data_IF_866670065408
#
_entry.id   IF_866670065408
#
_cell.length_a   1.000
_cell.length_b   1.000
_cell.length_c   1.000
_cell.angle_alpha   90.00
_cell.angle_beta   90.00
_cell.angle_gamma   90.00
#
_symmetry.space_group_name_H-M   'P 1'
#
loop_
_entity.id
_entity.type
_entity.pdbx_description
1 polymer ?
#
# COMPACT_ATOMS: atom_id res chain seq x y z
N UNK A 1 -31.50 -59.38 -50.11
CA UNK A 1 -31.77 -59.03 -48.71
C UNK A 1 -30.51 -59.20 -47.63
N UNK A 2 -29.87 -60.69 -48.01
CA UNK A 2 -29.07 -60.31 -46.66
C UNK A 2 -27.95 -59.42 -46.61
N UNK A 3 -27.67 -58.80 -47.97
CA UNK A 3 -26.82 -57.97 -48.03
C UNK A 3 -26.61 -56.68 -47.18
N UNK A 4 -28.14 -56.56 -47.12
CA UNK A 4 -28.86 -54.89 -46.55
C UNK A 4 -28.73 -55.31 -45.20
N UNK A 5 -29.14 -56.47 -44.60
CA UNK A 5 -29.37 -56.75 -43.12
C UNK A 5 -28.11 -56.61 -42.85
N UNK A 6 -26.49 -57.26 -43.38
CA UNK A 6 -25.36 -57.45 -42.54
C UNK A 6 -24.87 -55.55 -42.49
N UNK A 7 -25.12 -54.79 -43.47
CA UNK A 7 -24.92 -52.97 -43.15
C UNK A 7 -25.52 -52.36 -42.08
N UNK A 8 -26.88 -53.21 -42.00
CA UNK A 8 -27.73 -52.24 -40.81
C UNK A 8 -26.78 -52.85 -39.60
N UNK A 9 -26.62 -54.16 -39.54
CA UNK A 9 -25.99 -54.31 -38.09
C UNK A 9 -24.71 -53.91 -37.88
N UNK A 10 -23.76 -53.74 -39.47
CA UNK A 10 -22.45 -52.96 -39.27
C UNK A 10 -22.81 -51.88 -38.55
N UNK A 11 -23.57 -51.04 -38.90
CA UNK A 11 -23.85 -49.63 -38.78
C UNK A 11 -24.33 -49.42 -37.36
N UNK A 12 -25.26 -50.20 -37.05
CA UNK A 12 -25.49 -50.67 -35.56
C UNK A 12 -24.64 -50.90 -34.68
N UNK A 13 -23.84 -51.67 -34.87
CA UNK A 13 -22.44 -51.82 -34.34
C UNK A 13 -21.67 -51.07 -34.20
N UNK A 14 -21.74 -50.20 -34.92
CA UNK A 14 -20.60 -48.86 -35.06
C UNK A 14 -20.89 -47.50 -34.06
N UNK A 15 -22.49 -47.47 -34.42
CA UNK A 15 -22.86 -46.75 -33.15
C UNK A 15 -23.07 -46.83 -31.75
N UNK A 16 -23.00 -48.57 -31.45
CA UNK A 16 -23.08 -49.35 -30.04
C UNK A 16 -21.94 -48.72 -29.30
N UNK A 17 -20.90 -48.83 -30.85
CA UNK A 17 -19.30 -49.39 -30.06
C UNK A 17 -18.93 -47.62 -29.63
N UNK A 18 -19.43 -46.77 -30.61
CA UNK A 18 -19.39 -45.28 -30.57
C UNK A 18 -19.62 -44.95 -28.71
N UNK A 19 -20.99 -45.05 -28.69
CA UNK A 19 -21.57 -44.53 -27.95
C UNK A 19 -21.08 -45.06 -26.51
N UNK A 20 -20.55 -46.52 -26.41
CA UNK A 20 -19.48 -47.23 -25.22
C UNK A 20 -18.46 -46.22 -25.22
N UNK A 21 -17.75 -46.09 -26.39
CA UNK A 21 -16.47 -45.59 -26.24
C UNK A 21 -16.53 -43.87 -25.53
N UNK A 22 -17.35 -43.36 -25.88
CA UNK A 22 -18.37 -41.84 -25.48
C UNK A 22 -18.35 -42.03 -23.88
N UNK A 23 -19.22 -43.03 -23.57
CA UNK A 23 -19.32 -42.92 -22.14
C UNK A 23 -18.25 -43.39 -21.37
N UNK A 24 -17.29 -44.63 -21.79
CA UNK A 24 -16.09 -44.35 -20.60
C UNK A 24 -15.11 -43.37 -21.00
N UNK A 25 -14.89 -42.71 -22.34
CA UNK A 25 -14.65 -41.01 -21.72
C UNK A 25 -14.78 -40.57 -20.85
N UNK A 26 -16.49 -40.56 -20.92
CA UNK A 26 -16.85 -39.66 -19.87
C UNK A 26 -16.49 -39.89 -18.43
N UNK A 27 -16.59 -41.30 -18.20
CA UNK A 27 -16.51 -42.01 -16.93
C UNK A 27 -14.79 -41.42 -16.27
N UNK A 28 -13.58 -41.76 -17.05
CA UNK A 28 -12.39 -40.98 -17.25
C UNK A 28 -12.15 -39.91 -17.06
N UNK A 29 -12.99 -39.09 -17.65
CA UNK A 29 -12.71 -37.27 -17.27
C UNK A 29 -12.98 -37.07 -15.92
N UNK A 30 -14.33 -37.97 -15.45
CA UNK A 30 -14.67 -37.61 -14.07
C UNK A 30 -13.95 -38.08 -13.27
N UNK A 31 -13.53 -39.20 -12.97
CA UNK A 31 -12.24 -39.87 -12.48
C UNK A 31 -11.37 -38.85 -12.24
N UNK A 32 -10.60 -38.73 -13.73
CA UNK A 32 -9.01 -37.36 -13.68
C UNK A 32 -9.59 -36.19 -12.39
N UNK A 33 -11.22 -35.78 -13.07
CA UNK A 33 -11.50 -34.31 -12.48
C UNK A 33 -11.48 -34.66 -10.62
N UNK A 34 -12.23 -35.23 -9.88
CA UNK A 34 -12.01 -36.17 -9.10
C UNK A 34 -10.84 -36.15 -8.54
N UNK A 35 -9.82 -36.47 -9.39
CA UNK A 35 -8.53 -37.10 -8.62
C UNK A 35 -7.42 -35.62 -8.83
N UNK A 36 -8.00 -35.01 -9.60
CA UNK A 36 -7.60 -33.33 -9.69
C UNK A 36 -8.05 -32.50 -8.67
N UNK A 37 -9.35 -32.53 -7.96
CA UNK A 37 -9.98 -31.99 -7.14
C UNK A 37 -9.37 -32.03 -5.72
N UNK A 38 -9.06 -33.92 -5.69
CA UNK A 38 -8.27 -34.11 -4.52
C UNK A 38 -7.28 -33.51 -4.06
N UNK A 39 -6.21 -33.63 -5.26
CA UNK A 39 -5.01 -32.83 -5.39
C UNK A 39 -5.10 -31.62 -4.77
N UNK A 40 -5.66 -30.82 -5.43
CA UNK A 40 -5.78 -29.55 -5.29
C UNK A 40 -6.28 -29.20 -3.45
N UNK A 41 -7.52 -30.15 -3.19
CA UNK A 41 -7.72 -29.87 -1.81
C UNK A 41 -6.54 -30.33 -0.41
N UNK A 42 -5.70 -31.60 -1.16
CA UNK A 42 -4.76 -31.38 -0.69
C UNK A 42 -3.23 -31.15 -0.43
N UNK A 43 -3.16 -30.20 -1.67
CA UNK A 43 -2.12 -29.76 -1.81
C UNK A 43 -2.26 -27.86 -2.26
N UNK A 44 -3.86 -27.37 -1.67
CA UNK A 44 -3.52 -25.98 -1.76
C UNK A 44 -3.66 -25.72 -3.41
N UNK A 45 -3.77 -25.87 -4.65
CA UNK A 45 -3.70 -25.34 -5.71
C UNK A 45 -2.31 -24.94 -6.38
N UNK A 46 -2.59 -24.60 -7.33
CA UNK A 46 -1.04 -24.25 -8.15
C UNK A 46 -0.76 -22.86 -7.99
N UNK A 47 -0.05 -22.43 -8.35
CA UNK A 47 0.14 -20.39 -8.35
C UNK A 47 1.61 -20.42 -9.69
N UNK A 48 1.60 -19.21 -9.76
CA UNK A 48 2.39 -18.84 -10.91
C UNK A 48 3.22 -18.24 -10.64
N UNK A 49 4.82 -19.15 -10.70
CA UNK A 49 6.16 -18.24 -9.76
C UNK A 49 6.91 -18.08 -10.93
N UNK A 50 7.96 -17.58 -10.53
CA UNK A 50 9.19 -17.19 -11.43
C UNK A 50 10.11 -18.49 -10.72
N UNK A 51 10.71 -19.03 -12.20
CA UNK A 51 11.82 -20.16 -11.63
C UNK A 51 12.86 -19.88 -12.71
N UNK A 52 14.52 -20.21 -12.35
CA UNK A 52 15.47 -20.11 -13.14
C UNK A 52 14.88 -20.65 -14.44
N UNK A 53 15.75 -20.33 -15.52
CA UNK A 53 15.97 -20.88 -16.66
C UNK A 53 17.04 -21.81 -16.69
N UNK A 54 18.35 -21.47 -16.36
CA UNK A 54 19.50 -22.39 -16.78
C UNK A 54 19.78 -21.87 -14.89
N UNK A 55 21.34 -22.79 -14.94
CA UNK A 55 21.91 -22.53 -13.77
C UNK A 55 22.32 -20.88 -13.34
N UNK A 56 22.09 -20.66 -12.14
CA UNK A 56 22.86 -19.40 -11.84
C UNK A 56 23.13 -19.45 -10.63
N UNK A 57 24.69 -18.56 -10.19
CA UNK A 57 25.35 -18.30 -9.70
C UNK A 57 24.58 -17.40 -8.03
N UNK A 58 25.32 -17.85 -6.99
CA UNK A 58 25.41 -16.57 -6.30
C UNK A 58 26.11 -15.50 -6.59
N UNK A 59 25.34 -14.44 -6.23
CA UNK A 59 26.28 -13.10 -6.49
C UNK A 59 25.95 -12.99 -7.98
N UNK A 60 24.97 -13.27 -8.50
CA UNK A 60 24.57 -12.60 -9.93
C UNK A 60 23.61 -11.44 -9.98
N UNK A 61 23.86 -10.59 -10.54
CA UNK A 61 22.42 -9.80 -10.85
C UNK A 61 21.49 -10.43 -11.61
N UNK A 62 19.92 -10.71 -11.24
CA UNK A 62 19.41 -10.85 -11.74
C UNK A 62 18.98 -10.43 -12.78
N UNK A 63 18.69 -10.93 -14.20
CA UNK A 63 18.06 -10.60 -15.62
C UNK A 63 16.62 -11.20 -15.81
N UNK A 64 15.87 -10.39 -16.85
CA UNK A 64 14.69 -11.12 -17.34
C UNK A 64 15.11 -12.39 -18.03
N UNK A 65 15.90 -12.42 -18.52
CA UNK A 65 16.52 -13.62 -19.63
C UNK A 65 16.97 -14.80 -18.72
N UNK A 66 17.46 -14.46 -17.58
CA UNK A 66 17.42 -15.35 -16.28
C UNK A 66 16.74 -16.33 -15.47
N UNK A 67 14.74 -15.79 -16.18
CA UNK A 67 13.41 -16.22 -15.64
C UNK A 67 13.18 -16.52 -16.21
N UNK A 68 11.37 -17.38 -16.16
CA UNK A 68 10.50 -17.72 -16.77
C UNK A 68 9.49 -18.18 -15.97
N UNK A 69 8.21 -17.83 -16.54
CA UNK A 69 6.95 -18.22 -15.47
C UNK A 69 6.79 -20.20 -15.37
N UNK A 70 6.66 -20.15 -14.30
CA UNK A 70 5.84 -21.57 -14.20
C UNK A 70 4.98 -22.02 -13.30
N UNK A 71 4.17 -22.93 -13.24
CA UNK A 71 3.00 -23.39 -12.71
C UNK A 71 3.68 -24.01 -11.38
N UNK A 72 3.52 -24.14 -10.23
CA UNK A 72 4.20 -24.67 -9.27
C UNK A 72 2.98 -25.00 -8.34
N UNK A 73 2.73 -26.16 -7.40
CA UNK A 73 1.71 -26.72 -6.55
C UNK A 73 2.55 -25.56 -4.98
N UNK A 74 0.88 -24.87 -4.45
CA UNK A 74 1.43 -24.33 -3.43
C UNK A 74 2.26 -25.04 -1.93
N UNK A 75 1.74 -26.48 -1.97
CA UNK A 75 2.28 -27.01 -1.09
C UNK A 75 3.70 -27.66 -1.03
N UNK A 76 4.35 -27.68 -0.19
CA UNK A 76 5.72 -27.85 -0.05
C UNK A 76 6.71 -26.54 -0.54
N UNK A 77 6.16 -25.33 -0.66
CA UNK A 77 6.83 -24.33 -0.95
C UNK A 77 7.29 -23.83 0.49
N UNK A 78 8.60 -23.58 0.38
CA UNK A 78 9.77 -23.30 1.62
C UNK A 78 9.91 -21.29 1.50
N UNK A 79 8.80 -21.07 1.93
CA UNK A 79 9.12 -19.45 2.04
C UNK A 79 7.53 -19.01 0.79
N UNK A 80 8.44 -17.85 1.01
CA UNK A 80 7.40 -16.37 -0.62
C UNK A 80 7.81 -16.76 -1.56
N UNK A 81 7.48 -17.09 -2.58
CA UNK A 81 8.07 -17.57 -3.96
C UNK A 81 7.14 -16.10 -4.76
N UNK A 82 8.08 -15.59 -5.63
CA UNK A 82 8.51 -14.26 -6.41
C UNK A 82 6.93 -15.19 -7.51
N UNK A 83 6.39 -14.16 -7.26
CA UNK A 83 5.14 -13.83 -8.64
C UNK A 83 5.50 -13.20 -9.46
N UNK A 84 4.15 -13.70 -10.96
CA UNK A 84 4.32 -13.32 -12.21
C UNK A 84 4.71 -11.28 -11.93
N UNK A 85 4.03 -10.69 -10.94
CA UNK A 85 3.60 -9.80 -10.82
C UNK A 85 4.76 -8.28 -10.14
N UNK A 86 5.46 -8.97 -10.26
CA UNK A 86 6.76 -8.84 -9.02
C UNK A 86 8.25 -8.72 -10.41
N UNK A 87 7.91 -9.09 -11.08
CA UNK A 87 8.77 -9.59 -12.51
C UNK A 87 10.31 -8.32 -11.95
N UNK A 88 9.22 -7.43 -12.02
CA UNK A 88 9.99 -5.62 -12.15
C UNK A 88 11.03 -5.32 -11.04
N UNK A 89 10.25 -5.92 -10.08
CA UNK A 89 10.71 -6.23 -8.31
C UNK A 89 11.90 -6.45 -8.31
N UNK A 90 12.63 -7.69 -8.97
CA UNK A 90 13.62 -8.32 -9.07
C UNK A 90 14.74 -8.56 -9.83
N UNK A 91 14.03 -8.06 -11.03
CA UNK A 91 15.49 -7.54 -12.17
C UNK A 91 16.19 -7.03 -11.60
N UNK A 92 17.80 -6.81 -11.54
CA UNK A 92 18.72 -5.95 -11.53
C UNK A 92 19.23 -6.09 -10.02
N UNK A 93 18.51 -7.21 -9.05
CA UNK A 93 18.88 -7.22 -7.80
C UNK A 93 19.63 -8.15 -7.98
N UNK A 94 20.63 -8.44 -6.14
CA UNK A 94 21.47 -9.62 -6.64
C UNK A 94 21.31 -10.94 -5.79
N UNK A 95 21.41 -11.81 -6.86
CA UNK A 95 20.67 -13.31 -6.11
C UNK A 95 22.04 -13.59 -4.64
N UNK A 96 21.63 -14.23 -3.53
CA UNK A 96 21.96 -14.42 -2.75
C UNK A 96 22.68 -15.91 -2.62
N UNK A 97 22.17 -16.67 -3.27
CA UNK A 97 22.82 -18.48 -3.26
C UNK A 97 22.86 -18.58 -4.54
N UNK A 98 23.10 -19.73 -5.03
CA UNK A 98 23.32 -20.11 -6.27
C UNK A 98 21.76 -21.22 -6.60
N UNK A 99 21.25 -21.17 -7.78
CA UNK A 99 20.14 -21.71 -7.94
C UNK A 99 20.09 -22.74 -9.33
N UNK A 100 19.71 -23.91 -9.18
CA UNK A 100 19.36 -24.59 -10.85
C UNK A 100 18.46 -24.24 -11.66
N UNK A 101 18.61 -24.49 -12.81
CA UNK A 101 17.64 -24.65 -13.77
C UNK A 101 16.02 -25.13 -13.17
N UNK A 102 15.08 -24.53 -13.49
CA UNK A 102 13.51 -24.96 -12.61
C UNK A 102 13.22 -24.75 -11.59
N UNK A 103 14.35 -24.06 -10.71
CA UNK A 103 14.72 -24.05 -9.34
C UNK A 103 13.43 -22.61 -9.15
N UNK A 104 11.76 -22.73 -8.39
CA UNK A 104 11.37 -21.43 -7.95
C UNK A 104 12.40 -20.42 -7.18
N UNK A 105 12.05 -19.07 -7.24
CA UNK A 105 12.92 -18.08 -7.15
C UNK A 105 12.04 -17.61 -5.67
N UNK A 106 12.34 -17.44 -4.74
CA UNK A 106 11.75 -16.94 -3.34
C UNK A 106 12.61 -15.54 -2.64
N UNK A 107 11.73 -14.71 -2.12
CA UNK A 107 12.31 -13.71 -1.59
C UNK A 107 13.40 -13.58 -0.88
N UNK A 108 13.30 -14.95 -0.36
CA UNK A 108 14.05 -15.04 0.88
C UNK A 108 16.01 -15.07 -0.03
N UNK A 109 15.86 -15.59 -1.25
CA UNK A 109 17.16 -15.84 -2.19
C UNK A 109 17.63 -14.17 -3.02
N UNK A 110 17.02 -13.55 -2.29
CA UNK A 110 17.38 -12.19 -3.06
C UNK A 110 17.71 -11.18 -2.30
N UNK A 111 18.76 -10.82 -2.22
CA UNK A 111 19.21 -9.45 -1.62
C UNK A 111 18.08 -8.10 -1.36
N UNK A 112 18.20 -8.30 0.09
CA UNK A 112 16.88 -6.97 0.41
C UNK A 112 15.91 -7.25 0.51
N UNK A 113 15.40 -9.30 0.36
CA UNK A 113 14.43 -9.73 0.59
C UNK A 113 12.97 -8.97 -0.17
N UNK A 114 11.55 -9.82 0.21
CA UNK A 114 10.39 -8.83 -0.43
C UNK A 114 10.38 -7.35 -0.30
N UNK A 115 10.13 -6.42 -0.99
CA UNK A 115 9.76 -4.87 -0.87
C UNK A 115 8.92 -5.04 -0.10
N UNK A 116 7.69 -5.65 -0.25
CA UNK A 116 6.16 -5.26 0.83
C UNK A 116 6.59 -5.90 2.02
N UNK A 117 7.47 -6.72 2.21
CA UNK A 117 7.70 -6.93 3.65
C UNK A 117 8.82 -5.73 4.49
N UNK A 118 9.31 -5.07 3.62
CA UNK A 118 10.24 -3.87 4.20
C UNK A 118 9.00 -3.35 5.02
N UNK A 119 9.14 -2.89 5.96
CA UNK A 119 8.48 -2.08 6.84
C UNK A 119 8.66 -0.81 6.18
N UNK A 120 7.85 0.64 6.70
CA UNK A 120 7.87 1.57 6.43
C UNK A 120 9.52 2.37 6.94
N UNK A 121 10.57 1.85 7.47
CA UNK A 121 11.66 2.14 7.70
C UNK A 121 12.18 1.99 6.27
N UNK A 122 11.94 1.61 5.35
CA UNK A 122 12.48 1.39 3.87
C UNK A 122 12.24 2.54 2.72
N UNK A 123 10.78 3.26 3.47
CA UNK A 123 10.68 4.29 2.80
C UNK A 123 10.62 6.03 3.22
N UNK A 124 11.28 5.88 4.41
CA UNK A 124 11.91 7.04 5.10
C UNK A 124 13.24 7.17 4.33
N UNK A 125 13.39 8.71 3.92
CA UNK A 125 14.59 9.20 3.19
C UNK A 125 15.73 9.48 4.32
N UNK A 126 17.47 9.06 3.83
CA UNK A 126 17.96 8.92 4.87
C UNK A 126 17.71 10.71 6.12
N UNK A 127 18.28 10.18 7.67
CA UNK A 127 18.02 10.96 8.36
C UNK A 127 16.61 12.16 9.03
N UNK A 128 15.58 11.30 7.67
CA UNK A 128 14.08 11.82 8.37
C UNK A 128 13.96 10.36 9.36
N UNK A 129 13.00 10.90 9.93
CA UNK A 129 11.77 9.89 10.96
C UNK A 129 10.96 10.11 10.44
N UNK A 130 9.91 8.69 11.23
CA UNK A 130 8.30 8.57 11.10
C UNK A 130 7.81 8.44 12.15
N UNK A 131 6.81 10.39 12.48
CA UNK A 131 6.06 10.17 13.35
C UNK A 131 4.79 10.28 13.23
N UNK A 132 4.06 9.27 13.99
CA UNK A 132 2.41 8.99 13.88
C UNK A 132 1.86 10.26 15.12
N UNK A 133 0.91 10.91 14.52
CA UNK A 133 0.19 11.91 15.31
C UNK A 133 -1.43 11.41 15.26
N UNK A 134 -2.20 11.79 16.52
CA UNK A 134 -3.59 11.63 16.33
C UNK A 134 -3.98 12.47 15.73
N UNK A 135 -4.94 11.97 14.66
CA UNK A 135 -5.24 12.91 13.30
C UNK A 135 -6.61 12.09 13.28
N UNK A 136 -7.96 12.80 13.56
CA UNK A 136 -9.08 11.90 13.28
C UNK A 136 -10.49 13.13 12.80
N UNK A 137 -10.75 12.74 11.91
CA UNK A 137 -11.78 13.20 11.40
C UNK A 137 -11.48 15.08 11.11
N UNK A 138 -12.35 15.60 11.47
CA UNK A 138 -12.01 17.32 11.02
C UNK A 138 -10.38 17.68 10.91
N UNK A 139 -10.21 17.07 11.86
CA UNK A 139 -8.52 17.24 12.27
C UNK A 139 -7.51 16.93 10.99
N UNK A 140 -8.01 15.58 10.44
CA UNK A 140 -7.36 15.20 9.28
C UNK A 140 -7.85 15.43 8.04
N UNK A 141 -8.73 16.83 7.52
CA UNK A 141 -9.60 17.11 6.30
C UNK A 141 -10.33 15.95 6.06
N UNK A 142 -11.16 15.91 6.90
CA UNK A 142 -12.10 14.50 7.11
C UNK A 142 -11.68 13.27 6.14
N UNK A 143 -10.77 12.63 6.99
CA UNK A 143 -10.06 11.24 6.54
C UNK A 143 -9.68 11.79 5.00
N UNK A 144 -9.21 12.86 4.21
CA UNK A 144 -9.32 12.80 2.63
C UNK A 144 -7.50 13.02 2.69
N UNK A 145 -7.23 13.32 3.77
CA UNK A 145 -5.11 13.31 3.66
C UNK A 145 -4.99 11.60 3.41
N UNK A 146 -3.81 11.39 2.40
CA UNK A 146 -3.53 10.55 1.88
C UNK A 146 -1.99 10.15 2.00
N UNK A 147 -1.76 9.23 1.85
CA UNK A 147 -0.50 8.80 1.49
C UNK A 147 0.02 9.39 0.44
N UNK A 148 1.63 10.26 0.43
CA UNK A 148 2.47 11.32 -0.12
C UNK A 148 1.63 12.72 -0.49
N UNK A 149 0.65 12.80 0.36
CA UNK A 149 0.03 14.16 0.40
C UNK A 149 1.25 14.71 0.76
N UNK A 150 1.59 16.14 0.99
CA UNK A 150 2.01 17.37 1.66
C UNK A 150 0.97 18.21 2.61
N UNK A 151 1.25 18.21 3.75
CA UNK A 151 0.21 18.79 4.58
C UNK A 151 1.40 19.78 5.65
N UNK A 152 0.22 20.66 6.06
CA UNK A 152 0.70 21.59 7.46
C UNK A 152 0.17 21.43 8.73
N UNK A 153 0.88 21.68 9.81
CA UNK A 153 0.77 20.97 10.90
C UNK A 153 0.36 22.53 11.79
N UNK A 154 -0.71 22.28 12.05
CA UNK A 154 -1.09 23.23 12.90
C UNK A 154 -1.72 23.19 14.36
N UNK A 155 -1.02 23.65 15.30
CA UNK A 155 -1.16 22.91 16.83
C UNK A 155 -1.90 24.34 17.64
N UNK A 156 -3.02 24.18 18.30
CA UNK A 156 -3.48 25.13 18.87
C UNK A 156 -3.31 24.32 20.78
N UNK A 157 -2.99 25.20 21.45
CA UNK A 157 -1.96 24.87 22.33
C UNK A 157 -2.63 26.15 23.80
N UNK A 158 -2.56 25.84 25.01
CA UNK A 158 -3.09 26.01 26.38
C UNK A 158 -2.07 26.31 27.09
N UNK A 159 -1.64 27.74 26.73
CA UNK A 159 -0.09 28.47 27.51
C UNK A 159 -0.85 29.51 29.10
N UNK A 160 -2.00 29.00 29.62
CA UNK A 160 -2.07 29.13 30.96
C UNK A 160 -1.08 28.40 32.00
N UNK A 161 -0.86 29.42 32.53
CA UNK A 161 0.06 28.93 33.67
C UNK A 161 -0.71 28.60 35.03
N UNK A 162 -0.33 27.12 35.01
CA UNK A 162 -0.86 25.91 36.60
C UNK A 162 -1.06 27.44 37.37
N UNK A 163 -0.30 27.94 37.91
CA UNK A 163 -0.16 28.92 39.24
C UNK A 163 -1.30 30.18 39.09
N UNK A 164 -1.58 30.32 38.09
CA UNK A 164 -2.25 32.29 37.75
C UNK A 164 -3.61 31.47 37.28
N UNK A 165 -4.89 31.97 38.35
CA UNK A 165 -6.11 31.67 38.29
C UNK A 165 -6.90 33.07 36.86
N UNK A 166 -6.26 32.84 35.63
CA UNK A 166 -6.64 33.84 34.98
C UNK A 166 -7.87 34.09 34.85
N UNK A 167 -8.71 35.36 34.31
CA UNK A 167 -10.16 34.99 34.55
C UNK A 167 -11.02 34.65 33.53
N UNK A 168 -10.35 34.48 32.54
CA UNK A 168 -10.80 33.56 31.43
C UNK A 168 -9.77 32.90 30.63
N UNK A 169 -10.30 31.17 30.42
CA UNK A 169 -9.69 30.32 29.41
C UNK A 169 -9.06 30.70 28.70
N UNK A 170 -10.29 31.59 27.61
CA UNK A 170 -10.46 32.09 26.19
C UNK A 170 -8.86 32.62 25.48
N UNK A 171 -8.02 33.60 26.81
CA UNK A 171 -7.23 34.08 26.65
C UNK A 171 -5.86 33.69 26.60
N UNK A 172 -5.82 32.71 27.11
CA UNK A 172 -4.16 31.34 27.15
C UNK A 172 -4.47 30.68 25.66
N UNK A 173 -5.33 30.34 24.99
CA UNK A 173 -5.16 29.48 24.17
C UNK A 173 -4.41 30.33 22.72
N UNK A 174 -3.48 29.64 22.07
CA UNK A 174 -2.80 29.80 21.26
C UNK A 174 -2.70 29.09 20.21
N UNK A 175 -2.81 29.85 18.74
CA UNK A 175 -2.64 28.79 17.82
C UNK A 175 -1.56 29.15 16.76
N UNK A 176 -1.06 27.85 15.81
CA UNK A 176 0.83 28.20 15.25
C UNK A 176 0.77 27.29 14.32
N UNK A 177 1.24 27.38 13.17
CA UNK A 177 1.85 26.59 12.20
C UNK A 177 3.23 25.86 12.80
N UNK A 178 3.25 24.57 13.26
CA UNK A 178 4.12 23.85 13.54
C UNK A 178 5.44 23.72 12.79
N UNK A 179 4.89 22.96 11.33
CA UNK A 179 5.62 22.06 10.54
C UNK A 179 5.05 22.99 8.94
N UNK A 180 5.46 22.96 8.14
CA UNK A 180 5.03 23.16 6.75
C UNK A 180 5.51 22.31 5.71
N UNK A 181 4.72 21.96 4.49
CA UNK A 181 4.95 20.98 3.52
C UNK A 181 5.86 19.50 4.17
N UNK A 182 5.12 19.12 4.99
CA UNK A 182 5.37 17.58 5.27
C UNK A 182 4.82 16.50 4.53
N UNK A 183 5.67 15.52 4.35
CA UNK A 183 5.08 14.10 3.33
C UNK A 183 4.25 13.24 4.33
N UNK A 184 3.26 12.78 3.87
CA UNK A 184 2.27 11.89 4.83
C UNK A 184 3.15 10.51 4.07
N UNK A 185 3.77 10.22 5.08
CA UNK A 185 4.22 8.24 4.64
C UNK A 185 3.18 7.41 4.96
N UNK A 186 1.92 7.50 6.09
CA UNK A 186 0.71 6.45 6.30
C UNK A 186 -0.36 7.30 6.79
N UNK A 187 -1.52 6.47 6.28
CA UNK A 187 -2.99 6.98 7.09
C UNK A 187 -3.41 6.10 7.55
N UNK A 188 -3.50 5.67 8.82
CA UNK A 188 -3.55 4.74 10.52
C UNK A 188 -2.47 3.54 9.72
N UNK A 189 -3.32 2.32 9.48
CA UNK A 189 -2.16 1.27 8.71
C UNK A 189 -2.03 1.33 6.87
N UNK A 190 -2.40 2.20 6.15
CA UNK A 190 -1.93 1.83 5.39
C UNK A 190 -0.75 2.97 4.47
N UNK A 191 -0.02 2.51 3.50
CA UNK A 191 0.93 3.41 2.89
C UNK A 191 0.71 3.06 1.68
N UNK A 192 1.71 4.45 1.02
CA UNK A 192 1.40 4.51 -0.84
C UNK A 192 1.43 3.26 -1.40
N UNK A 193 2.34 2.44 -0.73
CA UNK A 193 2.75 1.15 -1.32
C UNK A 193 1.54 -0.05 -1.40
N UNK A 194 0.95 -0.02 0.10
CA UNK A 194 -0.37 -0.90 0.01
C UNK A 194 -1.39 -0.62 -0.60
N UNK A 195 -1.61 0.87 -0.68
CA UNK A 195 -2.60 1.35 -1.72
C UNK A 195 -2.79 1.42 -3.26
N UNK A 196 -1.68 1.06 -3.63
CA UNK A 196 -1.61 1.11 -4.91
C UNK A 196 -2.24 -0.59 -5.30
N UNK A 197 -2.29 -1.71 -4.18
CA UNK A 197 -2.91 -2.62 -4.37
C UNK A 197 -4.11 -2.87 -3.82
N UNK A 198 -4.68 -1.95 -3.42
CA UNK A 198 -6.39 -2.13 -3.17
C UNK A 198 -7.06 -1.36 -3.70
N UNK A 199 -7.49 -1.26 -4.43
CA UNK A 199 -8.52 -0.51 -5.08
C UNK A 199 -9.53 -0.70 -4.13
N UNK A 200 -9.46 -0.08 -3.15
CA UNK A 200 -10.92 0.61 -2.12
C UNK A 200 -10.28 1.55 -1.19
N UNK A 201 -12.07 2.50 -0.94
CA UNK A 201 -12.05 3.58 -0.07
C UNK A 201 -11.97 2.76 1.04
N UNK A 202 -10.51 3.18 1.84
CA UNK A 202 -10.35 2.74 3.32
C UNK A 202 -11.33 3.25 4.37
N UNK A 203 -12.01 2.77 5.42
CA UNK A 203 -12.78 3.15 6.45
C UNK A 203 -11.65 4.43 7.11
N UNK A 204 -12.32 5.43 7.88
CA UNK A 204 -11.84 6.59 8.73
C UNK A 204 -10.30 6.30 9.13
N UNK A 205 -9.28 6.92 9.29
CA UNK A 205 -8.19 6.81 10.05
C UNK A 205 -8.43 7.63 11.27
N UNK A 206 -7.64 7.09 12.64
CA UNK A 206 -7.20 7.81 13.52
C UNK A 206 -5.94 8.77 14.10
N UNK A 207 -5.15 8.22 13.21
CA UNK A 207 -3.73 8.47 12.92
C UNK A 207 -2.83 8.79 11.50
N UNK A 208 -2.14 9.89 11.50
CA UNK A 208 -1.44 10.40 10.17
C UNK A 208 0.18 9.83 10.48
N UNK A 209 1.17 9.43 9.98
CA UNK A 209 2.11 9.10 9.94
C UNK A 209 3.09 10.43 9.00
N UNK A 210 4.01 10.86 9.85
CA UNK A 210 4.75 11.88 9.00
C UNK A 210 6.32 11.91 8.97
N UNK A 211 6.58 12.44 7.90
CA UNK A 211 8.24 12.23 7.16
C UNK A 211 8.84 13.44 7.94
N UNK A 212 9.40 13.35 9.05
CA UNK A 212 9.86 14.68 10.04
C UNK A 212 11.48 14.31 10.17
N UNK A 213 12.09 15.65 10.37
CA UNK A 213 13.50 15.53 10.81
C UNK A 213 13.52 15.16 12.43
N UNK A 214 14.30 14.98 12.76
CA UNK A 214 15.22 14.19 14.07
C UNK A 214 14.55 15.59 15.27
N UNK A 215 14.62 16.88 14.78
CA UNK A 215 14.05 17.50 15.78
C UNK A 215 12.42 17.91 15.55
N UNK A 216 12.24 18.13 14.54
CA UNK A 216 10.90 18.30 14.54
C UNK A 216 9.63 17.03 15.23
N UNK A 217 10.51 16.16 15.06
CA UNK A 217 9.90 14.64 15.81
C UNK A 217 9.60 14.83 17.09
N UNK A 218 10.28 15.95 17.66
CA UNK A 218 10.88 15.97 19.20
C UNK A 218 9.55 17.49 19.50
N UNK A 219 9.31 18.42 18.50
CA UNK A 219 8.65 19.09 18.48
C UNK A 219 7.21 18.59 18.55
N UNK A 220 6.73 17.42 17.83
CA UNK A 220 5.55 16.95 17.57
C UNK A 220 5.04 16.06 18.65
N UNK A 221 6.06 15.37 19.44
CA UNK A 221 5.83 14.34 20.49
C UNK A 221 5.75 15.65 21.77
N UNK A 222 6.57 16.22 22.15
CA UNK A 222 6.02 17.77 22.37
C UNK A 222 4.74 18.72 22.71
N UNK A 223 3.91 18.49 21.70
CA UNK A 223 3.45 19.34 21.12
C UNK A 223 1.72 18.54 22.07
N UNK A 224 2.10 16.86 21.37
CA UNK A 224 1.35 15.89 21.75
C UNK A 224 1.12 15.65 23.42
N UNK A 225 2.23 15.53 24.03
CA UNK A 225 2.36 15.87 25.35
C UNK A 225 1.70 16.93 26.43
N UNK A 226 2.25 17.81 25.61
CA UNK A 226 1.26 19.46 26.36
C UNK A 226 0.05 19.24 26.15
N UNK A 227 -0.87 18.19 25.85
CA UNK A 227 -2.68 18.29 25.19
C UNK A 227 -2.91 19.17 24.23
N UNK A 228 -2.09 19.48 23.03
CA UNK A 228 -1.82 20.38 21.90
C UNK A 228 -2.97 19.67 21.34
N UNK A 229 -4.11 20.62 20.61
CA UNK A 229 -4.84 19.92 19.59
C UNK A 229 -4.33 20.21 18.40
N UNK A 230 -3.75 18.91 17.41
CA UNK A 230 -3.06 18.84 16.40
C UNK A 230 -4.04 18.86 15.60
N UNK A 231 -4.21 19.80 14.47
CA UNK A 231 -4.95 19.79 13.03
C UNK A 231 -4.17 19.60 11.73
N UNK A 232 -4.15 18.98 10.37
CA UNK A 232 -3.55 18.82 9.57
C UNK A 232 -4.82 20.02 8.50
N UNK A 233 -3.63 20.65 7.50
CA UNK A 233 -4.13 21.59 6.44
C UNK A 233 -3.40 20.96 5.28
N UNK A 234 -4.27 20.24 4.36
CA UNK A 234 -4.04 19.62 2.75
C UNK A 234 -3.25 20.68 2.01
N UNK A 235 -2.09 20.20 1.84
CA UNK A 235 -1.46 21.52 0.41
C UNK A 235 -1.95 21.26 -1.04
N UNK A 236 -2.05 21.73 -1.76
CA UNK A 236 -1.96 21.69 -3.15
C UNK A 236 -0.68 20.48 -3.77
N UNK A 237 -0.77 19.83 -4.63
CA UNK A 237 0.27 18.56 -4.64
C UNK A 237 1.42 19.34 -5.48
N UNK A 238 1.40 20.38 -5.91
CA UNK A 238 2.18 21.13 -6.73
C UNK A 238 2.78 22.38 -5.95
N UNK A 239 2.28 22.78 -4.32
CA UNK A 239 3.04 23.39 -3.51
C UNK A 239 3.52 23.59 -3.05
N UNK A 240 4.89 23.67 -3.44
CA UNK A 240 6.03 23.59 -2.34
C UNK A 240 6.50 24.90 -1.78
N UNK A 241 5.55 26.23 -1.33
CA UNK A 241 6.09 27.25 -0.97
C UNK A 241 6.04 27.47 0.73
N UNK A 242 6.87 27.93 1.26
CA UNK A 242 7.12 28.16 2.61
C UNK A 242 6.89 29.30 2.83
N UNK A 243 6.13 29.62 3.86
CA UNK A 243 5.71 31.10 4.69
C UNK A 243 6.63 31.33 5.78
N UNK A 244 7.19 32.41 5.46
CA UNK A 244 8.69 32.83 6.64
C UNK A 244 7.70 33.17 7.74
N UNK A 245 7.10 33.87 7.69
CA UNK A 245 5.99 34.46 8.68
C UNK A 245 4.64 34.15 9.00
N UNK A 246 4.44 32.97 9.45
CA UNK A 246 2.64 33.26 9.90
C UNK A 246 3.10 33.06 11.73
N UNK A 247 2.86 34.38 11.69
CA UNK A 247 2.61 34.43 13.46
C UNK A 247 1.19 34.17 14.33
N UNK A 248 1.91 33.67 15.07
CA UNK A 248 0.87 32.99 16.33
C UNK A 248 -0.93 33.44 16.26
N UNK A 249 -1.53 32.55 16.32
CA UNK A 249 -2.93 33.45 16.48
C UNK A 249 -4.12 33.15 17.95
N UNK A 250 -3.97 34.38 18.24
CA UNK A 250 -4.50 34.12 19.62
C UNK A 250 -6.07 34.90 19.06
N UNK A 251 -7.14 34.93 20.38
CA UNK A 251 -8.28 35.66 20.45
C UNK A 251 -8.13 37.30 19.82
N UNK A 252 -6.82 38.20 19.92
CA UNK A 252 -7.14 39.19 19.81
C UNK A 252 -6.80 39.48 18.39
N UNK A 253 -5.71 38.46 18.36
CA UNK A 253 -5.42 38.57 16.65
C UNK A 253 -7.05 38.11 15.81
N UNK A 254 -7.66 37.16 15.80
CA UNK A 254 -8.74 37.16 15.40
C UNK A 254 -9.66 37.89 14.90
N UNK A 255 -9.93 38.97 16.37
CA UNK A 255 -10.81 39.91 16.47
C UNK A 255 -10.07 41.20 15.00
N UNK A 256 -9.24 41.46 15.35
CA UNK A 256 -8.58 42.55 14.82
C UNK A 256 -8.31 42.20 13.16
N UNK A 257 -7.74 41.08 12.69
CA UNK A 257 -7.42 40.93 11.25
C UNK A 257 -8.57 40.09 10.54
N UNK A 258 -9.79 39.52 11.13
CA UNK A 258 -11.07 39.04 10.80
C UNK A 258 -11.47 39.46 9.41
N UNK A 259 -11.85 41.50 9.46
CA UNK A 259 -12.38 41.59 8.58
C UNK A 259 -11.17 42.44 7.40
N UNK A 260 -10.15 41.89 7.22
CA UNK A 260 -8.79 42.38 6.16
C UNK A 260 -8.98 41.42 5.64
N UNK A 261 -8.62 40.22 6.59
CA UNK A 261 -8.73 38.93 5.91
C UNK A 261 -9.93 38.31 4.52
N UNK A 262 -10.98 38.89 4.97
CA UNK A 262 -12.16 38.65 4.28
C UNK A 262 -12.24 40.01 2.65
N UNK A 263 -11.59 40.68 3.37
CA UNK A 263 -11.56 42.06 2.27
C UNK A 263 -10.14 41.45 1.31
N UNK A 264 -9.57 40.67 1.69
CA UNK A 264 -7.97 40.28 0.52
C UNK A 264 -8.73 39.07 -0.42
N UNK A 265 -9.73 38.45 0.50
CA UNK A 265 -10.36 36.74 -0.40
C UNK A 265 -11.18 37.27 -0.92
N UNK A 266 -11.96 38.65 -1.25
CA UNK A 266 -12.68 39.10 -1.78
C UNK A 266 -12.25 39.73 -2.93
N UNK A 267 -11.29 40.18 -3.26
CA UNK A 267 -10.38 40.67 -4.12
C UNK A 267 -9.30 39.89 -4.47
N UNK A 268 -8.80 38.58 -3.71
CA UNK A 268 -8.56 37.61 -4.90
C UNK A 268 -8.74 37.01 -5.64
N UNK A 269 -10.38 37.02 -5.48
CA UNK A 269 -11.60 36.28 -5.91
C UNK A 269 -11.58 37.06 -7.60
N UNK A 270 -11.49 38.69 -7.08
CA UNK A 270 -11.96 39.42 -8.62
C UNK A 270 -11.13 39.41 -9.17
N UNK A 271 -9.67 39.30 -8.97
CA UNK A 271 -8.53 39.01 -9.62
C UNK A 271 -8.17 38.23 -10.46
N UNK A 272 -8.99 37.11 -10.07
CA UNK A 272 -8.67 35.83 -10.56
C UNK A 272 -9.68 35.04 -11.74
N UNK A 273 -10.26 36.32 -12.32
CA UNK A 273 -10.98 35.79 -14.11
C UNK A 273 -10.12 36.87 -14.36
#
# INVERSE_FOLDING_TARGET
>A
MKRKIVLIASLAAGIVAAFLTRVYIHAKDAEVKELKQSIVARYGGEMWVLCFKRDVPGGTVLSKSDLQLKKVPVAGMRGQAVGEENLSDVVGRKLLFGHKAMDALFWGDIEGGNPAEKGLSADIKKQMRAVSINCSGAASVSSMVRPNDHVDVIGTFDLSDPGVSAPSKAKSLVTCTILQNVLVLATGSQTAKMRAKQAGFGNGYSTVTLEVTPREAEMLAFAEQIKGRLVLSLRNGNDTSYEKELPKVDFEKIRSEIEELNLKRQQQKLSGH
#
